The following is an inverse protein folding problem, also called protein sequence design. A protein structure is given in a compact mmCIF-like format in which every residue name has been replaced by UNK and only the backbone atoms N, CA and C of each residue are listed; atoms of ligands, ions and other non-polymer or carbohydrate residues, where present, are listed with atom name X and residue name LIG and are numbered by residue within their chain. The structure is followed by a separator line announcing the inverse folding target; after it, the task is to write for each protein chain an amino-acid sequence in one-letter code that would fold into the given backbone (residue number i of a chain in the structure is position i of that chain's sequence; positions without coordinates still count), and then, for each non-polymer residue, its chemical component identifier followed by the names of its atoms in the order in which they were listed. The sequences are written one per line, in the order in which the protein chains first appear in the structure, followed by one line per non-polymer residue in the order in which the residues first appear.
data_IF_616910076162
#
_entry.id   IF_616910076162
#
_cell.length_a   1.000
_cell.length_b   1.000
_cell.length_c   1.000
_cell.angle_alpha   90.00
_cell.angle_beta   90.00
_cell.angle_gamma   90.00
#
_symmetry.space_group_name_H-M   'P 1'
#
loop_
_entity.id
_entity.type
_entity.pdbx_description
1 polymer ?
#
# COMPACT_ATOMS: atom_id res chain seq x y z
N UNK A 1 -13.93 6.08 14.34
CA UNK A 1 -12.41 4.91 14.41
C UNK A 1 -11.66 5.11 13.43
N UNK A 2 -10.52 5.37 13.79
CA UNK A 2 -8.76 5.28 12.76
C UNK A 2 -8.32 3.86 12.07
N UNK A 3 -8.60 3.67 11.01
CA UNK A 3 -8.11 2.35 10.85
C UNK A 3 -6.44 2.99 10.86
N UNK A 4 -5.28 1.56 11.13
CA UNK A 4 -4.38 1.72 11.78
C UNK A 4 -3.41 0.91 10.48
N UNK A 5 -3.92 -0.26 10.24
CA UNK A 5 -3.04 -1.47 10.02
C UNK A 5 -3.81 -1.80 8.61
N UNK A 6 -3.98 -2.16 7.44
CA UNK A 6 -4.57 -3.26 6.26
C UNK A 6 -3.12 -4.53 6.43
N UNK A 7 -3.68 -5.64 6.62
CA UNK A 7 -2.50 -6.53 7.00
C UNK A 7 -2.82 -7.50 5.38
N UNK A 8 -1.58 -7.61 4.94
CA UNK A 8 -1.46 -9.05 3.90
C UNK A 8 -1.41 -9.93 4.64
N UNK A 9 -2.06 -10.65 4.49
CA UNK A 9 -2.46 -12.45 5.06
C UNK A 9 -1.37 -13.13 5.58
N UNK A 10 -0.88 -13.35 6.07
CA UNK A 10 0.13 -14.48 6.52
C UNK A 10 -0.03 -16.32 6.11
N UNK A 11 0.73 -16.67 5.30
CA UNK A 11 0.38 -17.97 4.91
C UNK A 11 0.74 -18.58 5.86
N UNK A 12 -0.53 -19.59 6.32
CA UNK A 12 -0.79 -20.64 7.29
C UNK A 12 -1.82 -21.49 6.71
N UNK A 13 -1.25 -23.02 7.24
CA UNK A 13 -1.78 -24.54 6.70
C UNK A 13 -3.57 -24.20 6.65
N UNK A 14 -3.85 -24.28 5.73
CA UNK A 14 -5.65 -23.98 5.15
C UNK A 14 -6.07 -22.56 4.56
N UNK A 15 -5.40 -21.69 4.97
CA UNK A 15 -5.47 -20.67 4.30
C UNK A 15 -5.36 -19.90 2.81
N UNK A 16 -5.30 -21.06 1.95
CA UNK A 16 -4.61 -20.84 0.91
C UNK A 16 -5.97 -20.22 -0.04
N UNK A 17 -7.25 -20.49 0.19
CA UNK A 17 -8.33 -19.70 -0.75
C UNK A 17 -8.79 -18.42 0.24
N UNK A 18 -8.04 -17.78 0.57
CA UNK A 18 -8.18 -16.48 1.13
C UNK A 18 -6.87 -15.38 1.18
N UNK A 19 -6.03 -16.10 0.54
CA UNK A 19 -4.28 -15.54 -0.45
C UNK A 19 -5.37 -14.10 -1.15
N UNK A 20 -4.61 -13.08 -1.02
CA UNK A 20 -4.88 -11.73 -2.30
C UNK A 20 -3.45 -11.67 -2.73
N UNK A 21 -3.45 -11.46 -4.16
CA UNK A 21 -1.71 -11.21 -4.13
C UNK A 21 -1.28 -9.56 -3.61
N UNK A 22 -0.07 -9.76 -3.63
CA UNK A 22 0.75 -8.65 -2.85
C UNK A 22 -0.09 -6.92 -3.90
N UNK A 23 -0.21 -7.25 -5.04
CA UNK A 23 -0.53 -6.57 -6.16
C UNK A 23 -1.77 -6.26 -6.02
N UNK A 24 -2.67 -6.95 -5.52
CA UNK A 24 -4.59 -6.58 -5.69
C UNK A 24 -4.49 -5.81 -4.12
N UNK A 25 -3.83 -6.03 -3.48
CA UNK A 25 -3.70 -5.19 -1.99
C UNK A 25 -3.55 -3.67 -1.87
N UNK A 26 -2.52 -3.53 -3.22
CA UNK A 26 -1.68 -2.16 -3.64
C UNK A 26 -2.81 -1.66 -4.15
N UNK A 27 -3.48 -2.00 -5.20
CA UNK A 27 -4.58 -1.68 -6.15
C UNK A 27 -5.84 -1.09 -5.13
N UNK A 28 -6.17 -1.63 -4.05
CA UNK A 28 -7.22 -1.81 -3.32
C UNK A 28 -6.77 -0.42 -2.17
N UNK A 29 -5.49 -0.58 -1.94
CA UNK A 29 -4.92 0.65 -0.95
C UNK A 29 -4.74 2.36 -2.28
N UNK A 30 -4.85 1.98 -3.29
CA UNK A 30 -4.33 2.88 -4.72
C UNK A 30 -5.80 3.51 -4.72
N UNK A 31 -6.65 2.58 -4.28
CA UNK A 31 -8.15 3.14 -5.18
C UNK A 31 -8.84 3.93 -4.01
N UNK A 32 -8.63 4.08 -2.82
CA UNK A 32 -9.02 4.41 -1.28
C UNK A 32 -8.39 6.25 -1.80
N UNK A 33 -7.13 6.04 -1.86
CA UNK A 33 -6.57 7.41 -2.07
C UNK A 33 -7.36 8.45 -2.87
N UNK A 34 -7.61 9.73 -1.76
CA UNK A 34 -8.34 10.60 -2.41
C UNK A 34 -10.12 10.56 -2.23
N UNK A 35 -10.57 9.25 -1.74
CA UNK A 35 -11.65 9.14 -2.18
C UNK A 35 -12.05 8.77 -0.11
N UNK A 36 -10.75 8.77 0.78
CA UNK A 36 -11.41 8.61 2.13
C UNK A 36 -10.25 9.65 2.35
N UNK A 37 -10.24 9.78 3.99
CA UNK A 37 -9.65 10.91 4.24
C UNK A 37 -8.26 10.73 4.66
N UNK A 38 -7.25 11.55 4.80
CA UNK A 38 -5.71 10.55 5.10
C UNK A 38 -6.17 10.23 6.58
N UNK A 39 -6.44 10.17 7.44
CA UNK A 39 -6.50 9.85 9.11
C UNK A 39 -7.50 8.27 8.63
N UNK A 40 -8.10 8.21 7.67
CA UNK A 40 -8.48 6.89 7.53
C UNK A 40 -7.98 6.25 6.18
N UNK A 41 -7.26 6.78 5.69
CA UNK A 41 -6.26 5.77 4.87
C UNK A 41 -5.33 4.88 5.28
N UNK A 42 -5.31 3.90 5.33
CA UNK A 42 -4.13 2.41 6.50
C UNK A 42 -3.08 2.45 6.06
N UNK A 43 -2.38 2.08 6.60
CA UNK A 43 -0.91 1.66 6.23
C UNK A 43 -0.79 -0.13 5.74
N UNK A 44 -0.85 0.01 4.68
CA UNK A 44 -0.64 -1.66 3.93
C UNK A 44 0.54 -2.47 4.79
N UNK A 45 0.44 -3.57 5.35
CA UNK A 45 1.94 -4.19 6.06
C UNK A 45 1.60 -5.47 5.26
N UNK A 46 2.80 -6.22 5.32
CA UNK A 46 3.35 -7.39 5.75
C UNK A 46 4.25 -8.08 6.83
N UNK A 47 4.25 -9.10 7.25
CA UNK A 47 4.92 -9.61 8.53
C UNK A 47 5.88 -10.11 8.27
N UNK A 48 7.25 -10.11 8.44
CA UNK A 48 8.54 -11.05 7.74
C UNK A 48 7.95 -11.91 8.92
N UNK A 49 7.96 -13.05 8.26
CA UNK A 49 8.24 -14.42 9.09
C UNK A 49 9.58 -14.48 9.88
N UNK A 50 9.50 -15.30 11.16
CA UNK A 50 10.90 -14.99 11.79
C UNK A 50 11.02 -13.60 12.72
N UNK A 51 9.78 -12.99 12.93
CA UNK A 51 9.85 -11.76 13.71
C UNK A 51 10.50 -10.68 13.42
N UNK A 52 10.92 -9.90 12.28
CA UNK A 52 11.23 -9.07 11.57
C UNK A 52 11.13 -7.67 11.47
N UNK A 53 9.80 -7.79 11.60
CA UNK A 53 8.86 -6.86 12.02
C UNK A 53 7.77 -6.69 11.01
N UNK A 54 7.50 -5.70 10.56
CA UNK A 54 6.24 -5.34 9.85
C UNK A 54 6.51 -4.53 8.47
N UNK A 55 6.38 -4.91 7.32
CA UNK A 55 7.29 -3.98 6.04
C UNK A 55 5.81 -3.17 5.70
N UNK A 56 6.17 -2.05 5.49
CA UNK A 56 4.64 -1.51 4.42
C UNK A 56 5.09 -1.39 3.04
N UNK A 57 3.82 -2.02 2.53
CA UNK A 57 3.78 -2.33 1.10
C UNK A 57 2.58 -1.50 0.06
N UNK A 58 2.60 0.18 0.70
CA UNK A 58 1.78 0.72 0.23
C UNK A 58 1.66 1.04 -1.45
N UNK A 59 1.44 1.53 -1.97
CA UNK A 59 1.64 1.94 -3.86
C UNK A 59 2.65 2.78 -4.13
N UNK A 60 3.52 2.30 -5.17
CA UNK A 60 4.77 3.06 -5.51
C UNK A 60 3.99 4.73 -6.30
N UNK A 61 4.45 5.77 -6.29
CA UNK A 61 4.14 6.95 -6.62
C UNK A 61 5.65 7.66 -7.36
N UNK A 62 6.69 7.00 -7.22
CA UNK A 62 7.92 7.52 -7.71
C UNK A 62 8.10 6.97 -9.02
N UNK A 63 8.20 8.01 -10.15
CA UNK A 63 8.24 7.34 -11.38
C UNK A 63 9.81 6.88 -11.91
N UNK A 64 10.11 7.98 -11.30
CA UNK A 64 12.15 8.79 -11.27
C UNK A 64 11.92 9.47 -10.27
N UNK A 65 13.68 10.26 -10.75
CA UNK A 65 13.97 10.94 -9.96
C UNK A 65 13.31 12.37 -9.89
N UNK A 66 12.60 12.51 -10.07
CA UNK A 66 11.81 13.91 -9.97
C UNK A 66 10.61 13.82 -11.10
N UNK A 67 10.23 12.30 -10.70
CA UNK A 67 8.61 12.25 -11.41
C UNK A 67 7.92 11.45 -10.38
N UNK A 68 6.62 12.12 -10.17
CA UNK A 68 5.83 11.76 -9.54
C UNK A 68 4.09 11.35 -9.88
N UNK A 69 3.56 9.94 -9.95
CA UNK A 69 2.50 10.09 -10.05
C UNK A 69 1.15 10.55 -9.09
N UNK A 70 0.32 11.19 -9.35
CA UNK A 70 -1.09 11.41 -8.57
C UNK A 70 -2.04 10.28 -8.37
N UNK A 71 -2.47 10.21 -7.32
CA UNK A 71 -3.60 9.81 -7.22
C UNK A 71 -4.54 9.32 -8.87
N UNK A 72 -4.89 10.34 -9.29
CA UNK A 72 -5.60 9.82 -10.51
C UNK A 72 -4.41 9.40 -11.84
N UNK A 73 -3.67 9.42 -11.83
CA UNK A 73 -2.47 8.38 -12.07
C UNK A 73 -2.05 9.43 -13.20
N UNK A 74 -1.70 10.98 -13.25
CA UNK A 74 -1.33 11.27 -13.74
C UNK A 74 0.25 11.97 -13.38
N UNK A 75 1.36 12.08 -14.08
CA UNK A 75 2.70 12.39 -13.77
C UNK A 75 2.73 13.65 -13.86
N UNK A 76 3.77 14.14 -13.06
CA UNK A 76 4.21 15.55 -12.23
C UNK A 76 5.66 15.53 -12.23
N UNK A 77 6.52 16.92 -12.78
CA UNK A 77 8.05 17.15 -13.03
C UNK A 77 8.04 17.66 -11.50
N UNK A 78 8.75 17.26 -10.59
CA UNK A 78 9.35 18.14 -9.45
C UNK A 78 10.17 18.88 -9.74
N UNK A 79 9.96 20.51 -9.71
CA UNK A 79 11.44 21.24 -9.76
C UNK A 79 12.21 21.06 -8.42
N UNK A 80 13.42 21.15 -8.59
CA UNK A 80 14.47 21.16 -7.61
C UNK A 80 14.56 22.39 -6.88
N UNK A 81 14.53 22.68 -5.27
CA UNK A 81 14.01 23.29 -4.83
C UNK A 81 15.59 23.92 -4.62
#
# INVERSE_FOLDING_TARGET
MRPYYLHQLDPAPGTARFHVPVEEGQRLLAGLRGRVTGLAWPTYVLDIPGGYGKVPLGPDYVDGALQVRDPEGRSHTLQRL
#
